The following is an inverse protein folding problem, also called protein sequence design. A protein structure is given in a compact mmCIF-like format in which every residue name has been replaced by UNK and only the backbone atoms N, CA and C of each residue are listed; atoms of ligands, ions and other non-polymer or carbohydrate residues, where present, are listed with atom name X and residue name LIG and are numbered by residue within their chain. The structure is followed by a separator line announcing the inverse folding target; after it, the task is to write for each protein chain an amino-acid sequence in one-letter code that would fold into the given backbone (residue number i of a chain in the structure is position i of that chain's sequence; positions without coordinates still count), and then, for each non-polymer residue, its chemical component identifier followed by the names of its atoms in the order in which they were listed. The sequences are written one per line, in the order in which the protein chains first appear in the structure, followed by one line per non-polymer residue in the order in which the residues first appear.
data_IF_633117717457
#
_entry.id   IF_633117717457
#
_cell.length_a   1.000
_cell.length_b   1.000
_cell.length_c   1.000
_cell.angle_alpha   90.00
_cell.angle_beta   90.00
_cell.angle_gamma   90.00
#
_symmetry.space_group_name_H-M   'P 1'
#
loop_
_entity.id
_entity.type
_entity.pdbx_description
1 polymer ?
#
# COMPACT_ATOMS: atom_id res chain seq x y z
N UNK A 1 22.11 15.47 -1.13
CA UNK A 1 21.50 14.73 -3.06
C UNK A 1 22.44 15.82 -3.58
N UNK A 2 22.84 14.63 -4.61
CA UNK A 2 23.43 15.30 -5.95
C UNK A 2 22.59 16.19 -6.86
N UNK A 3 23.24 16.92 -7.92
CA UNK A 3 22.38 18.15 -8.78
C UNK A 3 21.51 16.96 -9.84
N UNK A 4 22.03 15.77 -10.17
CA UNK A 4 21.28 15.40 -11.07
C UNK A 4 20.21 14.29 -10.24
N UNK A 5 19.84 14.26 -9.50
CA UNK A 5 18.67 14.04 -7.91
C UNK A 5 18.35 14.51 -8.45
N UNK A 6 18.00 15.94 -7.46
CA UNK A 6 17.23 17.00 -7.71
C UNK A 6 16.78 17.34 -8.59
N UNK A 7 17.33 17.53 -10.11
CA UNK A 7 16.98 17.26 -11.22
C UNK A 7 14.77 16.23 -11.77
N UNK A 8 15.78 15.22 -11.62
CA UNK A 8 14.98 13.75 -11.35
C UNK A 8 13.21 14.05 -10.91
N UNK A 9 13.79 14.56 -9.55
CA UNK A 9 12.48 15.03 -8.73
C UNK A 9 11.83 16.10 -9.08
N UNK A 10 12.36 16.91 -9.55
CA UNK A 10 12.04 18.49 -9.93
C UNK A 10 11.36 18.13 -11.13
N UNK A 11 11.66 17.04 -12.15
CA UNK A 11 10.71 16.41 -13.21
C UNK A 11 10.08 16.22 -13.09
N UNK A 12 9.76 14.80 -12.03
CA UNK A 12 8.70 14.23 -11.45
C UNK A 12 7.24 14.85 -10.88
N UNK A 13 8.10 15.62 -10.27
CA UNK A 13 6.90 17.19 -9.77
C UNK A 13 6.12 17.49 -10.74
N UNK A 14 6.83 18.13 -11.85
CA UNK A 14 6.20 18.83 -13.00
C UNK A 14 5.40 17.82 -13.78
N UNK A 15 5.63 16.92 -14.02
CA UNK A 15 4.78 15.93 -15.27
C UNK A 15 3.62 15.32 -13.87
N UNK A 16 3.58 14.95 -13.02
CA UNK A 16 2.54 13.92 -12.08
C UNK A 16 1.23 14.05 -12.44
N UNK A 17 0.93 15.29 -12.91
CA UNK A 17 -0.80 15.20 -13.22
C UNK A 17 -0.34 16.00 -14.71
N UNK A 18 0.13 15.78 -16.09
CA UNK A 18 0.26 15.77 -17.35
C UNK A 18 0.08 14.00 -17.94
N UNK A 19 -0.80 14.55 -19.12
CA UNK A 19 -1.04 13.18 -19.54
C UNK A 19 0.01 12.63 -20.12
N UNK A 20 0.43 11.87 -20.51
CA UNK A 20 1.47 11.02 -21.06
C UNK A 20 1.82 11.06 -22.42
N UNK A 21 3.14 11.12 -22.88
CA UNK A 21 3.30 11.07 -23.93
C UNK A 21 3.55 10.03 -25.04
N UNK A 22 3.11 9.28 -25.24
CA UNK A 22 2.55 8.20 -25.95
C UNK A 22 3.31 8.11 -27.01
N UNK A 23 3.69 8.75 -28.10
CA UNK A 23 3.79 9.04 -29.46
C UNK A 23 6.26 9.07 -28.98
N UNK A 24 6.29 9.87 -27.96
CA UNK A 24 7.75 10.17 -27.49
C UNK A 24 8.22 8.97 -26.92
N UNK A 25 7.24 8.38 -26.11
CA UNK A 25 7.21 6.70 -25.28
C UNK A 25 7.55 5.76 -26.13
N UNK A 26 6.42 5.66 -27.11
CA UNK A 26 7.12 4.66 -28.44
C UNK A 26 8.29 5.26 -29.29
N UNK A 27 8.75 5.92 -29.69
CA UNK A 27 10.01 6.74 -30.21
C UNK A 27 11.28 6.60 -29.12
N UNK A 28 11.25 6.15 -28.51
CA UNK A 28 12.29 6.07 -27.42
C UNK A 28 13.34 5.24 -28.04
N UNK A 29 14.34 5.83 -28.31
CA UNK A 29 15.33 4.79 -28.81
C UNK A 29 16.13 3.81 -27.86
N UNK A 30 16.32 3.70 -27.14
CA UNK A 30 16.72 3.25 -25.81
C UNK A 30 15.63 2.44 -24.64
N UNK A 31 16.31 1.39 -24.23
CA UNK A 31 15.49 1.12 -23.02
C UNK A 31 15.95 2.09 -21.80
N UNK A 32 16.45 2.29 -21.42
CA UNK A 32 17.38 3.45 -20.85
C UNK A 32 16.46 4.84 -20.95
N UNK A 33 16.28 5.32 -22.44
CA UNK A 33 15.37 6.47 -22.33
C UNK A 33 13.91 6.34 -22.42
N UNK A 34 13.19 4.72 -22.68
CA UNK A 34 12.14 4.71 -22.71
C UNK A 34 11.47 4.00 -20.62
N UNK A 35 12.87 4.11 -19.86
CA UNK A 35 12.48 4.27 -18.76
C UNK A 35 12.10 5.33 -17.92
N UNK A 36 13.09 6.02 -18.42
CA UNK A 36 13.09 7.49 -17.97
C UNK A 36 11.76 8.38 -18.46
N UNK A 37 11.53 8.36 -19.31
CA UNK A 37 10.50 8.43 -20.01
C UNK A 37 8.94 8.08 -19.69
N UNK A 38 8.96 6.38 -19.13
CA UNK A 38 7.80 5.87 -18.58
C UNK A 38 7.56 6.19 -17.11
N UNK A 39 8.91 5.99 -16.11
CA UNK A 39 8.71 5.88 -15.02
C UNK A 39 7.69 6.72 -14.37
N UNK A 40 7.54 8.28 -14.70
CA UNK A 40 6.65 9.15 -14.04
C UNK A 40 5.11 8.69 -14.51
N UNK A 41 4.98 8.79 -15.37
CA UNK A 41 3.53 8.07 -16.22
C UNK A 41 2.93 6.73 -15.67
N UNK A 42 3.93 6.05 -15.55
CA UNK A 42 3.51 4.67 -15.35
C UNK A 42 3.78 4.44 -13.55
N UNK A 43 3.54 5.20 -13.04
CA UNK A 43 3.32 5.07 -11.16
C UNK A 43 4.01 6.40 -10.72
N UNK A 44 3.56 7.57 -11.12
CA UNK A 44 3.23 9.20 -10.85
C UNK A 44 3.90 8.96 -9.35
N UNK A 45 3.59 9.54 -8.27
CA UNK A 45 4.49 9.32 -6.57
C UNK A 45 5.27 8.38 -6.57
N UNK A 46 4.83 7.23 -6.60
CA UNK A 46 6.20 6.07 -6.70
C UNK A 46 7.16 6.14 -7.71
N UNK A 47 7.06 6.51 -8.67
CA UNK A 47 8.05 6.86 -10.14
C UNK A 47 9.01 8.43 -9.32
N UNK A 48 8.49 9.19 -8.79
CA UNK A 48 8.59 10.54 -7.77
C UNK A 48 10.26 9.80 -6.76
N UNK A 49 8.98 8.82 -5.90
CA UNK A 49 9.82 8.25 -4.93
C UNK A 49 10.78 7.51 -5.47
N UNK A 50 10.84 6.76 -6.78
CA UNK A 50 12.24 6.04 -6.89
C UNK A 50 13.43 7.11 -6.96
N UNK A 51 13.06 8.54 -7.62
CA UNK A 51 13.88 9.39 -8.27
C UNK A 51 14.60 9.62 -6.79
N UNK A 52 14.43 9.27 -5.74
CA UNK A 52 15.42 9.85 -4.56
C UNK A 52 16.37 8.41 -4.50
N UNK A 53 15.73 7.40 -4.73
CA UNK A 53 16.79 6.18 -4.57
C UNK A 53 18.27 6.43 -5.04
N UNK A 54 19.24 5.84 -4.74
CA UNK A 54 20.87 5.38 -5.50
C UNK A 54 20.65 4.88 -6.70
N UNK A 55 21.83 4.78 -7.51
CA UNK A 55 21.79 4.85 -8.66
C UNK A 55 21.36 3.53 -9.28
N UNK A 56 22.13 2.38 -8.16
CA UNK A 56 21.73 1.37 -8.32
C UNK A 56 20.60 0.86 -7.85
N UNK A 57 19.85 1.12 -7.15
CA UNK A 57 18.40 1.01 -6.33
C UNK A 57 17.98 1.18 -7.05
N UNK A 58 17.42 2.55 -7.68
CA UNK A 58 16.79 3.44 -9.09
C UNK A 58 16.59 2.32 -9.97
N UNK A 59 18.04 1.95 -10.57
CA UNK A 59 18.02 1.25 -11.15
C UNK A 59 17.18 -0.06 -11.38
N UNK A 60 16.94 -0.67 -10.06
CA UNK A 60 16.73 -2.15 -9.63
C UNK A 60 14.75 -1.82 -9.80
N UNK A 61 14.79 -0.82 -8.75
CA UNK A 61 13.17 -0.40 -8.54
C UNK A 61 12.30 -0.15 -9.94
N UNK A 62 12.90 0.32 -10.70
CA UNK A 62 12.82 1.41 -12.53
C UNK A 62 12.36 -0.44 -13.33
N UNK A 63 12.98 -0.66 -13.09
CA UNK A 63 13.12 -2.39 -14.14
C UNK A 63 12.17 -2.88 -13.38
N UNK A 64 12.02 -3.05 -12.19
CA UNK A 64 10.87 -3.83 -11.36
C UNK A 64 9.46 -3.65 -11.70
N UNK A 65 9.70 -2.21 -11.55
CA UNK A 65 8.48 -1.29 -11.73
C UNK A 65 7.59 -1.59 -13.02
N UNK A 66 8.44 -1.40 -14.17
CA UNK A 66 7.96 -1.61 -15.77
C UNK A 66 7.68 -2.75 -15.66
N UNK A 67 8.52 -3.67 -15.26
CA UNK A 67 8.03 -5.27 -15.77
C UNK A 67 6.85 -5.40 -15.09
N UNK A 68 6.13 -5.30 -13.90
CA UNK A 68 5.16 -4.98 -13.20
C UNK A 68 3.76 -4.51 -14.08
N UNK A 69 4.47 -3.26 -14.54
CA UNK A 69 3.32 -2.22 -15.29
C UNK A 69 2.85 -3.13 -16.98
N UNK A 70 3.87 -4.36 -16.93
CA UNK A 70 3.85 -5.07 -18.13
C UNK A 70 2.90 -6.30 -17.66
N UNK A 71 2.94 -6.72 -16.50
CA UNK A 71 2.37 -7.97 -16.21
C UNK A 71 0.57 -7.35 -15.79
N UNK A 72 0.52 -5.73 -15.71
CA UNK A 72 -0.58 -5.26 -15.41
C UNK A 72 -1.90 -5.39 -16.78
N UNK A 73 -1.08 -5.08 -17.85
CA UNK A 73 -1.00 -4.99 -19.03
C UNK A 73 -1.89 -6.15 -19.55
N UNK A 74 -1.03 -7.54 -19.30
CA UNK A 74 -1.87 -8.84 -19.81
C UNK A 74 -2.25 -9.64 -18.53
N UNK A 75 -2.44 -8.59 -17.71
CA UNK A 75 -4.07 -9.10 -16.52
C UNK A 75 -5.40 -8.38 -17.29
N UNK A 76 -5.32 -6.88 -17.66
CA UNK A 76 -6.35 -6.31 -17.61
C UNK A 76 -6.95 -5.99 -19.13
N UNK A 77 -5.94 -5.93 -20.12
CA UNK A 77 -6.19 -5.50 -21.92
C UNK A 77 -5.76 -6.84 -22.47
N UNK A 78 -5.93 -7.75 -21.99
CA UNK A 78 -6.27 -9.07 -22.99
C UNK A 78 -7.49 -9.49 -22.47
N UNK A 79 -7.69 -10.24 -23.18
CA UNK A 79 -9.11 -11.26 -23.46
C UNK A 79 -8.80 -12.52 -22.14
N UNK A 80 -9.58 -12.61 -21.71
CA UNK A 80 -9.49 -13.03 -20.11
C UNK A 80 -9.57 -14.27 -20.24
N UNK A 81 -10.10 -15.14 -21.52
CA UNK A 81 -9.73 -16.81 -20.93
C UNK A 81 -8.46 -17.03 -20.88
N UNK A 82 -7.60 -16.07 -21.62
CA UNK A 82 -6.10 -16.18 -22.07
C UNK A 82 -5.09 -15.31 -21.00
N UNK A 83 -5.69 -14.61 -20.02
CA UNK A 83 -5.02 -13.48 -19.45
C UNK A 83 -4.06 -14.19 -18.49
N UNK A 84 -4.10 -15.46 -18.19
CA UNK A 84 -3.74 -16.32 -17.13
C UNK A 84 -2.47 -16.86 -17.78
N UNK A 85 -2.76 -17.41 -18.50
CA UNK A 85 -1.44 -18.15 -19.30
C UNK A 85 -0.42 -16.65 -20.37
N UNK A 86 -0.89 -15.67 -20.69
CA UNK A 86 -0.61 -14.67 -21.36
C UNK A 86 0.26 -13.94 -20.00
N UNK A 87 -0.29 -14.00 -18.67
CA UNK A 87 0.86 -12.88 -17.48
C UNK A 87 1.70 -14.23 -17.47
N UNK A 88 1.87 -15.73 -17.41
CA UNK A 88 2.77 -16.37 -17.04
C UNK A 88 4.12 -16.30 -18.15
N UNK A 89 3.70 -16.60 -19.10
CA UNK A 89 4.36 -16.46 -20.57
C UNK A 89 5.10 -15.08 -20.33
N UNK A 90 4.35 -13.73 -20.03
CA UNK A 90 5.30 -12.91 -19.46
C UNK A 90 6.11 -12.85 -18.62
N UNK A 91 6.24 -13.03 -17.89
CA UNK A 91 6.88 -13.47 -16.30
C UNK A 91 8.16 -14.11 -16.95
N UNK A 92 8.03 -15.37 -17.39
CA UNK A 92 8.96 -16.24 -18.01
C UNK A 92 9.69 -15.58 -18.90
N UNK A 93 9.28 -14.98 -19.66
CA UNK A 93 9.65 -14.08 -20.73
C UNK A 93 10.75 -13.11 -20.06
N UNK A 94 10.36 -12.15 -19.00
CA UNK A 94 10.79 -11.28 -18.76
C UNK A 94 12.62 -11.76 -17.71
N UNK A 95 11.72 -12.70 -17.21
CA UNK A 95 13.09 -13.44 -16.38
C UNK A 95 13.94 -14.22 -17.09
N UNK A 96 13.74 -14.66 -18.73
CA UNK A 96 14.70 -15.06 -19.90
C UNK A 96 14.47 -16.71 -19.81
N UNK A 97 13.28 -17.23 -18.95
CA UNK A 97 13.00 -18.83 -18.73
C UNK A 97 12.52 -19.36 -20.16
N UNK A 98 12.24 -18.04 -21.11
CA UNK A 98 11.37 -18.35 -22.57
C UNK A 98 11.80 -17.22 -23.24
N UNK A 99 12.08 -17.62 -24.38
CA UNK A 99 12.53 -16.62 -25.44
C UNK A 99 11.21 -15.84 -26.18
N UNK A 100 10.34 -16.83 -27.04
CA UNK A 100 9.08 -16.25 -27.20
C UNK A 100 8.40 -14.97 -26.46
N UNK A 101 8.25 -13.89 -27.03
CA UNK A 101 7.38 -12.80 -26.30
C UNK A 101 5.97 -13.36 -25.93
N UNK A 102 5.07 -13.07 -25.19
CA UNK A 102 3.68 -12.92 -25.17
C UNK A 102 3.06 -12.30 -26.23
N UNK A 103 2.09 -12.76 -26.61
CA UNK A 103 0.74 -12.38 -27.69
C UNK A 103 0.89 -10.49 -27.77
N UNK A 104 0.42 -10.26 -28.66
CA UNK A 104 0.30 -8.60 -28.92
C UNK A 104 -0.83 -8.47 -28.39
N UNK A 105 -1.05 -7.14 -27.42
CA UNK A 105 -2.26 -6.77 -27.13
C UNK A 105 -2.73 -5.83 -28.14
N UNK A 106 -4.48 -6.56 -28.40
CA UNK A 106 -5.25 -6.01 -29.30
C UNK A 106 -6.18 -4.98 -28.47
N UNK A 107 -5.23 -4.03 -27.46
CA UNK A 107 -7.13 -3.67 -26.85
C UNK A 107 -7.19 -1.88 -27.00
N UNK A 108 -8.18 -1.54 -26.96
CA UNK A 108 -7.74 0.15 -26.67
C UNK A 108 -7.68 0.72 -25.11
N UNK A 109 -7.04 1.47 -25.30
CA UNK A 109 -6.54 2.17 -23.49
C UNK A 109 -7.83 2.88 -23.18
N UNK A 110 -8.69 3.03 -22.59
CA UNK A 110 -9.51 3.65 -22.13
C UNK A 110 -8.69 4.74 -20.81
N UNK A 111 -7.90 4.47 -20.01
CA UNK A 111 -7.50 5.17 -18.92
C UNK A 111 -5.71 5.43 -19.52
N UNK A 112 -5.38 6.74 -19.30
CA UNK A 112 -4.23 6.96 -19.70
C UNK A 112 -2.92 5.93 -18.64
N UNK A 113 -3.34 5.09 -17.76
CA UNK A 113 -2.23 4.66 -17.32
C UNK A 113 -2.36 2.91 -18.22
N UNK A 114 -3.36 2.98 -18.55
CA UNK A 114 -3.29 1.90 -19.47
C UNK A 114 -2.82 2.04 -20.86
N UNK A 115 -2.91 3.01 -21.42
CA UNK A 115 -2.25 3.39 -22.28
C UNK A 115 -0.63 3.72 -22.20
N UNK A 116 0.23 3.78 -21.10
CA UNK A 116 1.37 3.12 -20.69
C UNK A 116 1.64 2.36 -21.05
N UNK A 117 0.89 1.67 -19.69
CA UNK A 117 0.87 -0.15 -20.05
C UNK A 117 1.20 -0.62 -21.08
N UNK A 118 -0.04 -0.75 -22.10
CA UNK A 118 0.17 -1.05 -23.15
C UNK A 118 1.51 -0.25 -23.91
N UNK A 119 1.93 0.75 -24.19
CA UNK A 119 3.22 1.00 -24.94
C UNK A 119 4.35 0.74 -24.45
N UNK A 120 4.04 -0.24 -22.86
CA UNK A 120 5.46 -1.15 -22.09
C UNK A 120 5.43 -2.35 -22.77
N UNK A 121 3.95 -3.33 -23.08
CA UNK A 121 3.87 -4.33 -23.11
C UNK A 121 4.79 -4.45 -24.64
N UNK A 122 3.90 -3.39 -25.77
CA UNK A 122 4.50 -3.34 -27.30
C UNK A 122 6.04 -3.45 -26.73
N UNK A 123 6.65 -2.82 -26.02
CA UNK A 123 8.28 -2.47 -25.95
C UNK A 123 8.72 -3.46 -24.81
N UNK A 124 7.96 -4.65 -24.36
CA UNK A 124 8.34 -5.67 -23.54
C UNK A 124 10.02 -6.26 -23.47
N UNK A 125 10.37 -6.24 -24.81
CA UNK A 125 12.01 -6.36 -25.32
C UNK A 125 12.68 -4.95 -24.25
N UNK A 126 12.47 -4.42 -24.39
CA UNK A 126 13.52 -3.36 -23.91
C UNK A 126 13.03 -3.27 -22.19
N UNK A 127 11.86 -3.73 -21.77
CA UNK A 127 11.99 -3.83 -20.38
C UNK A 127 12.46 -5.08 -20.02
N UNK A 128 12.91 -6.12 -20.75
CA UNK A 128 13.39 -7.62 -20.72
C UNK A 128 15.29 -7.00 -20.37
N UNK A 129 15.66 -6.06 -21.47
CA UNK A 129 17.15 -5.28 -22.17
C UNK A 129 17.44 -4.46 -20.49
N UNK A 130 16.34 -3.87 -19.90
CA UNK A 130 16.57 -3.56 -18.48
C UNK A 130 16.96 -4.02 -17.50
N UNK A 131 16.08 -5.34 -17.25
CA UNK A 131 16.22 -6.27 -16.11
C UNK A 131 17.38 -7.09 -16.45
N UNK A 132 18.25 -7.39 -17.65
CA UNK A 132 18.93 -8.30 -18.23
C UNK A 132 20.18 -7.35 -17.97
N UNK A 133 20.48 -6.32 -17.66
CA UNK A 133 21.37 -5.08 -17.45
C UNK A 133 21.70 -5.05 -15.89
N UNK A 134 20.66 -5.53 -15.41
CA UNK A 134 20.90 -5.70 -13.41
C UNK A 134 22.03 -6.53 -13.11
N UNK A 135 22.60 -6.33 -12.22
CA UNK A 135 23.50 -6.79 -11.31
C UNK A 135 22.71 -8.38 -11.06
N UNK A 136 23.49 -9.54 -11.12
CA UNK A 136 22.59 -10.88 -11.16
C UNK A 136 21.95 -10.98 -9.43
N UNK A 137 22.41 -10.42 -8.35
CA UNK A 137 21.44 -10.27 -7.03
C UNK A 137 20.28 -9.66 -7.47
N UNK A 138 20.21 -8.81 -8.18
CA UNK A 138 19.29 -7.84 -8.64
C UNK A 138 18.18 -8.24 -9.70
N UNK A 139 18.58 -9.01 -10.24
CA UNK A 139 17.92 -10.27 -11.44
C UNK A 139 17.30 -10.80 -11.07
N UNK A 140 17.83 -11.79 -9.56
CA UNK A 140 17.55 -13.15 -8.97
C UNK A 140 16.58 -12.42 -8.00
N UNK A 141 17.10 -11.33 -7.28
CA UNK A 141 15.67 -10.67 -6.05
C UNK A 141 14.24 -10.17 -7.19
N UNK A 142 14.36 -9.90 -8.61
CA UNK A 142 13.19 -8.58 -9.20
C UNK A 142 12.68 -10.29 -9.92
N UNK A 143 13.18 -11.26 -10.76
CA UNK A 143 12.67 -12.44 -11.25
C UNK A 143 12.02 -13.15 -9.67
N UNK A 144 12.45 -13.51 -8.43
CA UNK A 144 11.68 -14.24 -8.37
C UNK A 144 10.64 -13.10 -7.33
N UNK A 145 10.54 -11.90 -7.51
CA UNK A 145 8.96 -11.12 -7.20
C UNK A 145 8.23 -11.07 -8.42
N UNK A 146 8.68 -11.45 -9.40
CA UNK A 146 7.80 -11.52 -10.91
C UNK A 146 7.10 -12.63 -10.98
N UNK A 147 7.83 -13.86 -10.43
CA UNK A 147 6.74 -15.10 -9.97
C UNK A 147 6.08 -15.22 -9.02
N UNK A 148 6.14 -14.60 -8.12
CA UNK A 148 4.95 -14.58 -7.02
C UNK A 148 3.88 -13.72 -7.57
N UNK A 149 4.26 -12.50 -8.19
CA UNK A 149 2.99 -11.63 -8.54
C UNK A 149 2.53 -12.19 -9.64
N UNK A 150 3.06 -12.52 -10.42
CA UNK A 150 2.34 -13.05 -11.73
C UNK A 150 1.54 -14.39 -11.23
N UNK A 151 1.74 -15.41 -10.66
CA UNK A 151 1.19 -16.44 -10.42
C UNK A 151 -0.48 -16.21 -9.09
N UNK A 152 -0.42 -14.58 -8.70
CA UNK A 152 -0.96 -14.53 -7.90
C UNK A 152 -2.50 -13.67 -8.82
N UNK A 153 -1.69 -13.31 -10.06
CA UNK A 153 -2.95 -12.71 -10.64
C UNK A 153 -2.75 -13.29 -11.56
N UNK A 154 -2.62 -14.97 -12.17
CA UNK A 154 -2.63 -15.94 -12.96
C UNK A 154 -4.08 -16.63 -11.49
N UNK A 155 -3.61 -16.86 -10.79
CA UNK A 155 -4.62 -17.90 -9.05
C UNK A 155 -5.98 -16.79 -9.69
N UNK A 156 -6.13 -15.61 -9.42
CA UNK A 156 -7.18 -14.49 -9.57
C UNK A 156 -8.05 -14.77 -10.74
N UNK A 157 -7.11 -14.75 -11.21
CA UNK A 157 -7.71 -14.51 -12.93
C UNK A 157 -8.36 -16.39 -12.84
N UNK A 158 -8.29 -16.66 -12.81
CA UNK A 158 -8.58 -18.41 -12.63
C UNK A 158 -9.65 -18.50 -11.57
N UNK A 159 -9.37 -18.47 -10.53
CA UNK A 159 -10.19 -18.00 -9.13
C UNK A 159 -10.36 -16.64 -8.44
N UNK A 160 -11.45 -16.01 -8.65
CA UNK A 160 -11.50 -14.84 -7.91
C UNK A 160 -10.86 -14.20 -6.90
N UNK A 161 -10.01 -14.10 -6.34
CA UNK A 161 -9.34 -13.59 -5.00
C UNK A 161 -10.03 -12.91 -4.25
N UNK A 162 -10.09 -13.07 -2.67
CA UNK A 162 -11.04 -12.06 -1.76
C UNK A 162 -9.89 -10.20 -2.57
N UNK A 163 -10.54 -9.46 -2.38
CA UNK A 163 -9.63 -8.34 -2.46
C UNK A 163 -8.65 -8.03 -1.70
N UNK A 164 -8.37 -8.24 0.09
CA UNK A 164 -7.28 -8.33 0.86
C UNK A 164 -5.92 -8.93 -0.46
N UNK A 165 -6.57 -10.53 0.01
CA UNK A 165 -5.83 -11.34 -0.77
C UNK A 165 -4.63 -11.00 -1.70
N UNK A 166 -5.67 -10.77 -2.97
CA UNK A 166 -5.12 -10.13 -3.96
C UNK A 166 -3.92 -8.74 -3.96
N UNK A 167 -4.42 -8.35 -3.19
CA UNK A 167 -3.67 -6.67 -3.09
C UNK A 167 -2.64 -7.39 -2.41
N UNK A 168 -2.43 -8.11 -1.27
CA UNK A 168 -1.33 -8.47 -0.53
C UNK A 168 -0.36 -9.42 -1.27
N UNK A 169 -0.49 -9.93 -2.28
CA UNK A 169 -0.16 -11.03 -3.14
C UNK A 169 0.74 -10.40 -4.38
N UNK A 170 -0.08 -9.09 -4.54
CA UNK A 170 0.51 -8.33 -5.75
C UNK A 170 1.53 -6.91 -4.71
N UNK A 171 0.75 -5.96 -4.73
CA UNK A 171 1.31 -4.68 -4.29
C UNK A 171 1.97 -5.06 -3.02
N UNK A 172 1.64 -6.07 -2.32
CA UNK A 172 2.01 -6.50 -0.80
C UNK A 172 3.72 -7.13 -1.32
N UNK A 173 4.03 -7.71 -2.43
CA UNK A 173 5.16 -8.75 -2.81
C UNK A 173 6.05 -7.81 -3.52
N UNK A 174 5.44 -6.65 -4.05
CA UNK A 174 6.23 -5.33 -5.11
C UNK A 174 6.90 -4.69 -3.60
N UNK A 175 6.21 -4.16 -2.25
CA UNK A 175 6.48 -3.24 -1.47
C UNK A 175 7.59 -4.08 -0.55
N UNK A 176 7.53 -5.57 -0.45
CA UNK A 176 8.15 -6.35 0.47
C UNK A 176 10.14 -6.14 -0.37
N UNK A 177 9.54 -6.44 -1.72
CA UNK A 177 11.11 -6.19 -2.24
C UNK A 177 11.19 -4.90 -2.19
N UNK A 178 10.62 -3.95 -2.24
CA UNK A 178 11.09 -1.90 -2.29
C UNK A 178 12.00 -2.09 -0.66
N UNK A 179 11.15 -2.75 0.42
CA UNK A 179 11.49 -3.14 1.67
C UNK A 179 13.01 -3.77 1.63
N UNK A 180 13.28 -4.81 1.19
CA UNK A 180 14.32 -5.40 0.70
C UNK A 180 15.59 -4.96 0.44
N UNK A 181 14.97 -3.68 -0.42
CA UNK A 181 16.12 -3.34 -1.39
C UNK A 181 16.68 -1.93 -1.03
N UNK A 182 15.66 -1.68 0.12
CA UNK A 182 16.52 -0.24 0.96
C UNK A 182 16.71 -0.51 2.26
N UNK A 183 16.68 -1.84 3.15
CA UNK A 183 16.83 -2.27 4.37
C UNK A 183 18.38 -3.10 4.17
N UNK A 184 18.98 -2.62 5.67
CA UNK A 184 20.28 -3.09 6.00
C UNK A 184 19.70 -4.74 5.81
N UNK A 185 20.77 -5.88 5.61
CA UNK A 185 20.41 -7.22 5.65
C UNK A 185 19.68 -7.52 6.72
N UNK A 186 18.77 -8.28 7.68
CA UNK A 186 17.58 -8.63 8.53
C UNK A 186 17.64 -10.37 8.28
N UNK A 187 17.73 -10.85 9.10
CA UNK A 187 17.99 -12.40 9.04
C UNK A 187 16.45 -13.00 8.99
N UNK A 188 16.09 -13.99 8.59
CA UNK A 188 14.98 -13.99 8.66
C UNK A 188 13.30 -14.08 8.98
N UNK A 189 13.60 -14.03 10.63
CA UNK A 189 12.75 -13.78 11.17
C UNK A 189 12.05 -11.91 10.80
N UNK A 190 12.71 -11.69 10.62
CA UNK A 190 12.57 -9.69 10.12
C UNK A 190 12.19 -9.83 8.89
N UNK A 191 12.54 -10.43 7.55
CA UNK A 191 11.77 -10.71 6.86
C UNK A 191 10.43 -11.40 6.40
N UNK A 192 10.33 -12.02 7.48
CA UNK A 192 8.67 -12.56 7.87
C UNK A 192 7.95 -11.50 8.07
N UNK A 193 8.29 -10.68 9.26
CA UNK A 193 7.78 -9.98 9.66
C UNK A 193 7.27 -8.84 9.30
N UNK A 194 8.26 -8.67 7.71
CA UNK A 194 8.30 -7.17 7.24
C UNK A 194 7.32 -7.65 5.97
N UNK A 195 7.40 -8.92 5.64
CA UNK A 195 6.15 -9.61 4.29
C UNK A 195 4.63 -9.41 4.87
N UNK A 196 4.60 -9.80 6.40
CA UNK A 196 2.86 -9.28 6.40
C UNK A 196 2.67 -7.95 6.47
N UNK A 197 3.67 -6.88 7.51
CA UNK A 197 3.44 -5.13 7.15
C UNK A 197 3.68 -4.81 6.06
N UNK A 198 4.39 -5.35 4.88
CA UNK A 198 4.51 -5.11 3.33
C UNK A 198 3.50 -5.23 2.60
N UNK A 199 3.13 -6.25 3.21
CA UNK A 199 1.09 -6.75 2.95
C UNK A 199 0.35 -5.85 2.77
N UNK A 200 0.22 -5.20 4.44
CA UNK A 200 -0.74 -3.91 4.91
C UNK A 200 -0.37 -2.64 4.09
N UNK A 201 0.45 -2.53 3.58
CA UNK A 201 1.00 -1.53 2.86
C UNK A 201 0.23 -1.75 0.76
N UNK A 202 0.50 -2.98 1.08
CA UNK A 202 0.48 -3.18 -0.15
C UNK A 202 -1.04 -3.05 -1.11
N UNK A 203 -2.36 -3.34 0.34
CA UNK A 203 -3.66 -3.47 0.32
C UNK A 203 -3.67 -2.02 0.48
N UNK A 204 -3.28 -1.25 0.90
CA UNK A 204 -3.70 0.47 1.13
C UNK A 204 -3.26 1.17 -0.20
N UNK A 205 -2.38 0.56 -0.70
CA UNK A 205 -2.07 1.14 -1.68
C UNK A 205 -2.74 0.84 -3.22
N UNK A 206 -2.96 -0.48 -2.97
CA UNK A 206 -4.08 -0.60 -4.20
C UNK A 206 -5.60 -0.51 -3.81
N UNK A 207 -6.30 -0.17 -2.24
CA UNK A 207 -7.33 0.46 -1.83
C UNK A 207 -7.75 2.20 -2.84
N UNK A 208 -6.30 2.49 -2.64
CA UNK A 208 -6.15 3.83 -2.94
C UNK A 208 -6.08 4.19 -4.68
N UNK A 209 -5.45 2.76 -5.41
CA UNK A 209 -5.79 3.07 -6.75
C UNK A 209 -7.31 2.72 -6.94
N UNK A 210 -7.62 1.73 -6.00
CA UNK A 210 -9.36 1.34 -6.89
C UNK A 210 -10.29 2.85 -6.55
N UNK A 211 -10.11 3.69 -5.72
CA UNK A 211 -10.80 4.80 -5.03
C UNK A 211 -10.35 5.65 -6.39
N UNK A 212 -9.47 5.89 -6.73
CA UNK A 212 -8.68 6.73 -7.76
C UNK A 212 -9.28 6.10 -9.27
N UNK A 213 -9.39 5.12 -9.74
CA UNK A 213 -9.83 4.91 -10.76
C UNK A 213 -11.27 4.10 -11.02
N UNK A 214 -11.77 4.64 -9.77
CA UNK A 214 -13.25 4.27 -9.77
C UNK A 214 -13.90 3.16 -10.11
N UNK A 215 -13.27 2.04 -9.59
CA UNK A 215 -13.45 0.38 -9.78
C UNK A 215 -15.07 -0.03 -9.31
N UNK A 216 -15.91 0.28 -9.36
CA UNK A 216 -17.26 0.09 -8.70
C UNK A 216 -17.73 -1.41 -8.64
N UNK A 217 -17.44 -1.88 -9.88
CA UNK A 217 -17.92 -2.91 -10.45
C UNK A 217 -17.17 -4.45 -8.78
N UNK A 218 -15.73 -3.68 -8.82
CA UNK A 218 -15.21 -5.28 -8.22
C UNK A 218 -15.44 -5.09 -6.58
N UNK A 219 -16.45 -3.64 -6.22
CA UNK A 219 -16.94 -3.38 -4.93
C UNK A 219 -18.55 -3.84 -5.03
N UNK A 220 -19.25 -3.92 -6.16
CA UNK A 220 -20.75 -4.29 -6.09
C UNK A 220 -21.25 -3.13 -5.83
N UNK A 221 -20.75 -1.88 -5.91
CA UNK A 221 -21.35 -0.51 -5.52
C UNK A 221 -22.15 -0.06 -6.94
N UNK A 222 -22.73 1.19 -6.17
CA UNK A 222 -23.15 1.58 -7.25
C UNK A 222 -22.87 2.74 -7.65
N UNK A 223 -21.80 3.71 -7.04
CA UNK A 223 -21.30 5.12 -7.22
C UNK A 223 -20.57 5.13 -6.03
N UNK A 224 -19.65 6.50 -6.24
CA UNK A 224 -18.57 6.86 -5.95
C UNK A 224 -18.98 6.76 -4.41
N UNK A 225 -19.47 7.36 -3.80
CA UNK A 225 -19.61 7.90 -2.38
C UNK A 225 -19.62 5.91 -1.62
N UNK A 226 -20.43 5.26 -2.13
CA UNK A 226 -20.51 4.42 -1.62
C UNK A 226 -18.95 3.30 -1.84
N UNK A 227 -18.37 3.53 -2.62
CA UNK A 227 -16.84 2.67 -3.13
C UNK A 227 -15.95 3.92 -1.71
N UNK A 228 -16.40 4.77 -2.11
CA UNK A 228 -15.33 5.61 -0.83
C UNK A 228 -15.41 4.78 0.37
N UNK A 229 -16.80 4.77 0.96
CA UNK A 229 -17.67 4.34 2.16
C UNK A 229 -16.66 2.57 2.30
N UNK A 230 -16.16 2.13 1.39
CA UNK A 230 -16.84 0.54 1.76
C UNK A 230 -14.98 0.50 1.43
N UNK A 231 -14.42 1.31 0.87
CA UNK A 231 -12.97 1.37 0.64
C UNK A 231 -12.33 1.54 1.89
N UNK A 232 -12.69 3.16 2.40
CA UNK A 232 -12.06 3.38 3.79
C UNK A 232 -12.25 2.83 5.15
N UNK A 233 -13.49 1.96 5.04
CA UNK A 233 -13.78 0.83 6.25
C UNK A 233 -12.73 0.18 6.05
N UNK A 234 -12.33 -0.80 4.94
CA UNK A 234 -11.32 -1.45 4.95
C UNK A 234 -10.01 -0.82 4.85
N UNK A 235 -9.61 0.15 4.77
CA UNK A 235 -8.46 0.97 5.69
C UNK A 235 -7.99 0.38 6.45
N UNK A 236 -8.87 0.57 7.51
CA UNK A 236 -8.07 0.45 9.24
C UNK A 236 -7.00 -0.37 9.72
N UNK A 237 -7.47 -1.54 9.28
CA UNK A 237 -6.69 -2.73 9.66
C UNK A 237 -5.14 -2.08 9.01
N UNK A 238 -4.91 -2.38 7.62
CA UNK A 238 -3.97 -2.27 6.74
C UNK A 238 -3.33 -0.77 6.94
N UNK A 239 -3.99 0.25 8.06
CA UNK A 239 -3.56 1.47 8.29
C UNK A 239 -2.25 1.29 9.53
N UNK A 240 -2.76 0.43 10.37
CA UNK A 240 -2.12 -0.31 11.75
C UNK A 240 -0.95 -0.50 11.08
N UNK A 241 -0.59 -1.61 10.20
CA UNK A 241 0.32 -2.50 9.56
C UNK A 241 1.57 -1.40 8.65
N UNK A 242 0.73 -0.47 8.51
CA UNK A 242 1.35 0.69 7.50
C UNK A 242 2.56 1.78 8.63
N UNK A 243 1.91 2.00 10.07
CA UNK A 243 2.37 2.56 10.76
C UNK A 243 3.43 2.04 11.55
N UNK A 244 3.42 0.19 11.84
CA UNK A 244 4.39 -0.34 12.36
C UNK A 244 5.29 -0.70 11.44
N UNK A 245 5.22 -0.50 10.25
CA UNK A 245 6.27 -0.75 9.11
C UNK A 245 7.10 0.48 8.97
N UNK A 246 6.10 1.78 8.81
CA UNK A 246 7.38 2.61 9.23
C UNK A 246 8.00 3.01 9.97
N UNK A 247 7.55 2.75 11.25
CA UNK A 247 8.12 2.82 12.65
C UNK A 247 9.75 2.02 12.58
N UNK A 248 9.62 0.46 11.74
CA UNK A 248 10.84 -0.09 11.96
C UNK A 248 11.49 -0.10 10.66
N UNK A 249 10.96 0.36 9.81
CA UNK A 249 11.78 0.62 8.43
C UNK A 249 13.06 1.45 9.16
N UNK A 250 12.58 3.38 9.86
CA UNK A 250 13.51 4.27 9.74
C UNK A 250 14.82 3.85 9.84
N UNK A 251 15.47 3.04 11.26
CA UNK A 251 16.22 2.87 11.66
C UNK A 251 17.08 1.63 10.79
N UNK A 252 16.25 0.65 9.95
CA UNK A 252 16.63 -0.33 9.26
C UNK A 252 17.46 0.70 7.81
N UNK A 253 17.01 1.59 7.65
CA UNK A 253 16.88 2.39 6.47
C UNK A 253 18.10 3.28 6.36
N UNK A 254 19.61 3.24 5.71
CA UNK A 254 20.41 3.91 5.84
C UNK A 254 20.84 5.13 4.92
N UNK A 255 20.21 4.91 4.10
CA UNK A 255 19.91 6.04 3.05
C UNK A 255 19.39 6.87 3.26
N UNK A 256 19.59 8.14 3.50
CA UNK A 256 18.45 9.24 3.51
C UNK A 256 17.68 9.38 1.81
N UNK A 257 17.86 8.91 0.67
CA UNK A 257 16.58 9.29 0.04
C UNK A 257 15.71 8.19 0.00
N UNK A 258 16.52 6.53 0.28
CA UNK A 258 15.44 6.07 0.82
C UNK A 258 14.52 6.05 1.70
N UNK A 259 15.11 7.03 2.92
CA UNK A 259 14.44 7.24 4.28
C UNK A 259 13.04 8.58 3.18
N UNK A 260 13.61 9.34 2.63
CA UNK A 260 13.07 10.49 2.05
C UNK A 260 11.73 9.93 0.54
N UNK A 261 11.87 8.97 0.39
CA UNK A 261 11.06 8.23 -0.38
C UNK A 261 9.82 7.56 0.31
N UNK A 262 10.33 6.73 1.57
CA UNK A 262 9.29 6.04 2.13
C UNK A 262 8.52 7.17 2.75
N UNK A 263 8.87 8.76 3.45
CA UNK A 263 8.37 9.36 3.67
C UNK A 263 7.57 10.14 2.63
N UNK A 264 8.03 10.79 1.75
CA UNK A 264 6.82 11.19 0.62
C UNK A 264 5.79 10.33 0.51
N UNK A 265 6.11 8.88 0.37
CA UNK A 265 4.87 7.78 -0.63
C UNK A 265 3.86 8.10 1.07
N UNK A 266 4.30 7.85 1.94
CA UNK A 266 3.47 7.90 3.17
C UNK A 266 2.52 9.17 3.26
N UNK A 267 3.09 10.25 2.99
CA UNK A 267 2.84 11.87 3.49
C UNK A 267 1.75 11.83 2.15
N UNK A 268 1.43 11.28 1.03
CA UNK A 268 1.07 11.79 -0.53
C UNK A 268 0.36 11.05 -0.58
N UNK A 269 0.53 9.25 0.06
CA UNK A 269 -1.03 8.28 -0.02
C UNK A 269 -1.45 8.85 1.03
N UNK A 270 -1.47 9.29 2.25
CA UNK A 270 -2.12 10.01 3.17
C UNK A 270 -2.72 10.71 2.63
N UNK A 271 -2.30 11.41 2.03
CA UNK A 271 -3.08 13.14 1.96
C UNK A 271 -4.04 12.93 0.67
N UNK A 272 -3.90 12.12 -0.04
CA UNK A 272 -4.63 11.00 -1.21
C UNK A 272 -5.72 10.36 -0.21
N UNK A 273 -5.86 9.60 0.21
CA UNK A 273 -7.25 8.97 1.29
C UNK A 273 -7.78 10.17 2.24
N UNK A 274 -6.82 10.97 3.09
CA UNK A 274 -7.69 12.06 3.68
C UNK A 274 -8.85 12.84 2.88
N UNK A 275 -8.15 13.09 1.45
CA UNK A 275 -8.41 13.78 -0.13
C UNK A 275 -10.25 13.55 -0.01
N UNK A 276 -10.14 11.74 0.14
CA UNK A 276 -11.18 11.33 -0.36
C UNK A 276 -12.69 11.52 0.14
N UNK A 277 -12.34 11.69 1.62
CA UNK A 277 -13.48 12.21 2.42
C UNK A 277 -13.70 13.18 3.08
N UNK A 278 -12.64 14.62 2.39
CA UNK A 278 -12.91 15.36 2.49
C UNK A 278 -12.16 16.09 3.96
N UNK A 279 -10.99 15.06 4.58
CA UNK A 279 -10.77 15.42 5.73
C UNK A 279 -8.80 15.70 5.89
N UNK A 280 -8.52 16.58 6.71
CA UNK A 280 -7.62 17.28 6.57
C UNK A 280 -5.93 16.70 6.45
N UNK A 281 -6.09 17.18 5.17
CA UNK A 281 -4.11 16.25 4.93
C UNK A 281 -3.38 16.35 5.91
N UNK A 282 -2.04 15.68 5.84
CA UNK A 282 -1.52 15.79 6.91
C UNK A 282 -0.28 16.78 6.76
N UNK A 283 0.02 17.20 5.40
CA UNK A 283 0.85 18.42 5.52
C UNK A 283 -0.09 18.71 3.98
N UNK A 284 0.14 20.02 3.75
CA UNK A 284 -0.14 21.40 2.49
C UNK A 284 0.25 20.94 1.21
N UNK A 285 0.03 21.07 0.04
CA UNK A 285 0.66 19.98 -1.16
C UNK A 285 2.35 20.64 -0.86
N UNK A 286 2.02 22.24 -0.63
CA UNK A 286 3.39 22.84 -0.92
C UNK A 286 4.44 22.20 -0.34
N UNK A 287 4.08 21.70 0.89
CA UNK A 287 5.31 21.87 2.21
C UNK A 287 5.81 19.61 2.27
N UNK A 288 4.76 18.92 1.29
CA UNK A 288 5.29 17.36 1.10
C UNK A 288 6.14 17.24 1.28
N UNK A 289 7.57 17.82 -0.23
CA UNK A 289 8.76 17.49 -0.54
C UNK A 289 9.70 17.80 0.84
N UNK A 290 9.22 19.23 1.02
CA UNK A 290 9.95 19.27 2.31
C UNK A 290 9.95 19.03 3.61
N UNK A 291 8.74 18.69 4.13
CA UNK A 291 8.88 17.35 5.14
C UNK A 291 8.82 15.58 5.34
N UNK A 292 9.07 15.38 3.79
CA UNK A 292 9.78 14.05 3.35
C UNK A 292 11.35 14.02 3.59
N UNK A 293 11.82 15.60 3.28
CA UNK A 293 13.21 15.44 3.43
C UNK A 293 13.70 15.68 4.70
N UNK A 294 12.97 16.47 5.34
CA UNK A 294 13.38 16.84 6.89
C UNK A 294 13.01 15.36 7.49
N UNK A 295 11.96 14.92 7.66
CA UNK A 295 11.85 13.40 8.33
C UNK A 295 13.01 12.28 7.90
N UNK A 296 13.91 12.73 6.16
CA UNK A 296 14.89 11.37 6.01
C UNK A 296 15.61 11.81 6.69
N UNK A 297 16.10 13.14 7.23
CA UNK A 297 17.14 13.95 8.10
C UNK A 297 17.58 13.78 9.00
N UNK A 298 16.48 13.37 9.77
CA UNK A 298 16.38 13.29 11.28
C UNK A 298 14.96 12.79 12.22
N UNK A 299 15.52 11.57 13.25
CA UNK A 299 14.09 11.50 14.18
C UNK A 299 13.28 11.78 14.35
N UNK A 300 13.43 12.86 15.15
CA UNK A 300 12.67 13.94 15.71
C UNK A 300 11.71 13.89 14.37
N UNK A 301 12.03 14.82 13.24
CA UNK A 301 11.07 14.84 12.00
C UNK A 301 10.35 14.09 11.79
N UNK A 302 11.10 12.31 11.45
CA UNK A 302 9.98 11.33 10.90
C UNK A 302 9.39 10.94 12.36
N UNK A 303 9.62 10.81 13.06
CA UNK A 303 8.34 10.97 14.76
C UNK A 303 7.39 11.62 14.90
N UNK A 304 7.52 12.94 14.28
CA UNK A 304 6.43 14.34 14.01
C UNK A 304 5.59 14.14 12.71
N UNK A 305 6.52 13.48 11.61
CA UNK A 305 5.56 12.94 10.03
C UNK A 305 4.25 11.87 10.84
N UNK A 306 5.01 10.36 11.31
CA UNK A 306 4.12 9.73 11.77
C UNK A 306 3.16 9.96 12.81
N UNK A 307 2.95 10.71 13.38
CA UNK A 307 2.37 11.38 14.32
C UNK A 307 1.11 12.12 13.64
N UNK A 308 1.77 13.16 12.89
CA UNK A 308 0.38 14.46 11.69
C UNK A 308 0.00 13.10 10.97
N UNK A 309 0.65 12.20 10.26
CA UNK A 309 0.56 11.22 9.27
C UNK A 309 -0.85 10.30 9.86
N UNK A 310 -0.76 9.68 11.14
CA UNK A 310 -1.53 9.25 12.25
C UNK A 310 -2.67 10.16 12.56
N UNK A 311 -2.76 11.21 12.48
CA UNK A 311 -3.61 12.00 13.15
C UNK A 311 -4.13 12.65 11.82
N UNK A 312 -4.36 12.52 10.97
CA UNK A 312 -4.79 13.01 9.52
C UNK A 312 -5.48 11.63 9.44
N UNK A 313 -4.98 10.62 9.44
CA UNK A 313 -6.16 9.00 9.20
C UNK A 313 -7.47 8.95 10.17
N UNK A 314 -6.80 9.07 11.65
CA UNK A 314 -8.07 9.39 12.66
C UNK A 314 -8.85 10.30 12.59
N UNK A 315 -8.92 11.58 11.97
CA UNK A 315 -9.66 12.65 11.34
C UNK A 315 -10.58 12.18 10.28
N UNK A 316 -9.82 11.32 8.94
CA UNK A 316 -10.77 10.94 8.26
C UNK A 316 -11.53 9.83 8.62
N UNK A 317 -11.05 8.75 9.81
CA UNK A 317 -12.12 7.77 9.54
C UNK A 317 -13.34 9.03 10.70
N UNK A 318 -12.84 9.13 11.77
CA UNK A 318 -14.02 10.39 12.06
C UNK A 318 -14.95 11.10 11.13
N UNK A 319 -14.50 11.95 9.65
CA UNK A 319 -15.25 12.22 8.53
C UNK A 319 -15.85 11.60 8.10
N UNK A 320 -15.38 10.12 7.98
CA UNK A 320 -15.91 8.62 7.56
C UNK A 320 -17.41 8.69 7.94
N UNK A 321 -16.93 8.06 9.64
CA UNK A 321 -18.23 7.98 10.49
C UNK A 321 -19.43 8.92 10.59
N UNK A 322 -19.10 10.21 10.42
CA UNK A 322 -19.90 11.69 10.63
C UNK A 322 -20.61 11.34 9.00
N UNK A 323 -20.04 11.03 7.97
CA UNK A 323 -20.87 11.28 7.01
C UNK A 323 -21.84 10.51 6.96
N UNK A 324 -22.34 9.04 7.55
CA UNK A 324 -22.87 8.38 7.85
C UNK A 324 -23.80 8.96 8.32
N UNK A 325 -25.08 8.45 7.26
CA UNK A 325 -26.85 8.78 7.71
C UNK A 325 -27.27 8.24 8.98
N UNK A 326 -26.83 6.79 8.91
CA UNK A 326 -27.25 6.47 10.15
C UNK A 326 -26.80 6.73 11.95
N UNK A 327 -25.63 7.69 11.73
CA UNK A 327 -25.01 8.24 12.69
C UNK A 327 -24.60 10.03 12.84
N UNK A 328 -25.54 10.51 12.27
CA UNK A 328 -25.99 12.12 12.42
C UNK A 328 -25.81 12.37 13.75
N UNK A 329 -25.52 12.08 15.37
CA UNK A 329 -25.72 12.17 16.59
C UNK A 329 -23.94 13.14 17.12
N UNK A 330 -24.25 14.60 16.53
CA UNK A 330 -23.93 15.44 17.71
C UNK A 330 -22.15 15.88 17.69
N UNK A 331 -22.21 16.85 17.23
CA UNK A 331 -20.51 17.59 17.19
C UNK A 331 -19.92 17.11 18.47
N UNK A 332 -19.17 16.24 18.54
CA UNK A 332 -18.37 16.24 20.19
C UNK A 332 -16.92 15.73 19.78
N UNK A 333 -16.07 16.41 20.05
CA UNK A 333 -14.95 16.09 20.32
C UNK A 333 -14.51 14.77 19.49
N UNK A 334 -13.61 14.27 18.78
CA UNK A 334 -13.49 13.01 18.30
C UNK A 334 -12.16 12.49 19.17
N UNK A 335 -12.73 10.88 19.73
CA UNK A 335 -11.79 10.47 20.26
C UNK A 335 -10.58 9.83 19.49
N UNK A 336 -8.90 10.01 20.32
CA UNK A 336 -8.05 9.20 19.77
C UNK A 336 -8.22 8.33 19.81
N UNK A 337 -8.34 7.66 18.52
CA UNK A 337 -8.78 6.29 17.70
C UNK A 337 -7.77 5.45 18.06
N UNK A 338 -6.80 5.91 16.94
CA UNK A 338 -5.42 5.04 16.75
C UNK A 338 -4.37 5.71 17.44
N UNK A 339 -4.79 6.79 18.15
CA UNK A 339 -3.21 7.30 19.01
C UNK A 339 -3.71 6.25 20.32
N UNK A 340 -4.43 5.73 20.60
CA UNK A 340 -3.97 5.06 21.93
C UNK A 340 -2.99 3.95 21.62
N UNK A 341 -2.62 3.64 20.49
CA UNK A 341 -1.36 2.52 20.10
C UNK A 341 -0.01 3.54 19.91
N UNK A 342 0.27 4.68 21.15
CA UNK A 342 1.56 5.34 20.65
C UNK A 342 2.21 5.02 22.05
N UNK A 343 1.42 4.20 22.84
CA UNK A 343 2.34 4.60 24.63
C UNK A 343 2.78 2.90 24.48
N UNK A 344 2.52 1.77 23.54
CA UNK A 344 3.43 0.77 23.30
C UNK A 344 4.31 0.24 22.16
N UNK A 345 4.77 -0.51 22.69
CA UNK A 345 6.02 -1.19 21.24
C UNK A 345 5.02 -1.61 19.99
N UNK A 346 4.73 -1.19 18.77
CA UNK A 346 3.77 -1.60 18.06
C UNK A 346 4.52 -3.44 17.91
N UNK A 347 3.44 -4.02 18.02
CA UNK A 347 3.18 -5.37 17.72
C UNK A 347 4.11 -5.36 16.23
N UNK A 348 4.87 -6.61 16.17
CA UNK A 348 5.36 -6.86 14.89
C UNK A 348 4.31 -7.65 13.91
N UNK A 349 3.93 -8.33 14.15
CA UNK A 349 2.70 -9.05 13.84
C UNK A 349 1.25 -8.26 13.33
N UNK A 350 0.47 -8.27 12.62
CA UNK A 350 -0.82 -7.86 12.85
C UNK A 350 -2.05 -8.64 13.27
N UNK A 351 -1.85 -9.19 13.82
CA UNK A 351 -3.17 -10.70 14.66
C UNK A 351 -3.02 -9.92 15.97
N UNK A 352 -1.66 -9.56 16.58
CA UNK A 352 -1.87 -9.13 17.94
C UNK A 352 -2.20 -7.57 17.89
N UNK A 353 -2.11 -6.70 17.09
CA UNK A 353 -1.37 -5.33 16.60
C UNK A 353 -3.20 -4.90 16.71
N UNK A 354 -4.08 -5.79 15.43
CA UNK A 354 -5.28 -5.53 15.79
C UNK A 354 -6.35 -5.94 16.85
N UNK A 355 -5.61 -7.30 17.19
CA UNK A 355 -6.67 -7.55 18.47
C UNK A 355 -6.35 -6.35 19.59
N UNK A 356 -4.93 -6.25 19.97
CA UNK A 356 -4.72 -5.32 21.27
C UNK A 356 -5.26 -3.87 21.01
N UNK A 357 -5.20 -3.10 19.70
CA UNK A 357 -5.97 -2.42 19.49
C UNK A 357 -7.98 -2.53 19.81
N UNK A 358 -8.15 -3.40 18.92
CA UNK A 358 -9.65 -3.24 19.45
C UNK A 358 -10.00 -3.65 20.79
N UNK A 359 -9.45 -4.22 21.67
CA UNK A 359 -9.65 -4.59 23.12
C UNK A 359 -9.39 -3.37 23.71
N UNK A 360 -8.19 -1.85 23.41
CA UNK A 360 -7.74 -0.78 24.03
C UNK A 360 -9.27 0.17 23.47
N UNK A 361 -9.65 -0.06 22.41
CA UNK A 361 -11.08 0.91 22.20
C UNK A 361 -12.42 0.04 23.26
N UNK A 362 -12.24 -1.56 23.12
CA UNK A 362 -13.73 -1.33 24.23
C UNK A 362 -13.46 -1.44 25.35
N UNK A 363 -11.89 -0.76 25.69
CA UNK A 363 -11.63 -0.69 27.82
C UNK A 363 -11.61 0.56 27.75
N UNK A 364 -11.58 1.79 26.67
CA UNK A 364 -11.96 3.00 27.04
C UNK A 364 -13.47 3.27 27.10
N UNK A 365 -14.30 2.60 26.51
CA UNK A 365 -15.75 2.47 26.64
C UNK A 365 -16.27 2.57 28.67
N UNK A 366 -17.42 3.26 28.53
CA UNK A 366 -17.79 3.02 30.35
C UNK A 366 -17.64 1.85 30.64
N UNK A 367 -17.17 1.58 32.30
CA UNK A 367 -17.69 0.57 32.74
C UNK A 367 -18.86 0.55 33.03
N UNK A 368 -19.82 1.24 33.10
CA UNK A 368 -21.73 1.49 33.55
C UNK A 368 -22.23 0.41 31.85
N UNK A 369 -23.00 -0.13 32.62
CA UNK A 369 -23.89 -0.94 31.59
C UNK A 369 -24.41 0.33 30.11
N UNK A 370 -23.96 0.23 29.02
CA UNK A 370 -24.13 0.68 27.93
C UNK A 370 -25.64 0.84 27.98
N UNK A 371 -26.67 1.67 28.73
CA UNK A 371 -28.16 1.45 28.38
C UNK A 371 -28.68 3.05 28.03
N UNK A 372 -29.72 2.82 27.05
CA UNK A 372 -30.40 4.01 26.34
C UNK A 372 -29.30 4.63 25.44
N UNK A 373 -29.79 5.96 24.73
CA UNK A 373 -28.75 6.36 24.05
C UNK A 373 -27.13 6.42 24.07
N UNK A 374 -27.05 6.07 23.74
CA UNK A 374 -25.05 6.64 23.87
C UNK A 374 -24.67 7.68 23.13
N UNK A 375 -23.58 7.78 23.73
CA UNK A 375 -22.81 9.48 23.36
C UNK A 375 -22.47 8.66 21.72
N UNK A 376 -22.18 9.76 21.15
CA UNK A 376 -21.66 9.26 19.68
C UNK A 376 -20.44 8.90 19.23
N UNK A 377 -19.78 9.56 20.65
CA UNK A 377 -17.82 8.66 20.75
C UNK A 377 -17.98 7.82 21.48
N UNK A 378 -19.07 6.86 22.00
CA UNK A 378 -18.96 5.88 22.15
C UNK A 378 -19.54 4.67 21.02
N UNK A 379 -20.23 4.91 20.39
CA UNK A 379 -21.01 4.40 19.16
C UNK A 379 -19.49 4.28 18.18
N UNK A 380 -18.79 5.44 17.87
CA UNK A 380 -17.97 5.34 17.25
C UNK A 380 -16.64 4.75 17.14
N UNK A 381 -16.50 4.58 18.47
CA UNK A 381 -15.63 3.37 19.39
C UNK A 381 -15.89 2.34 19.41
N UNK A 382 -17.35 2.04 19.33
CA UNK A 382 -17.60 0.23 19.13
C UNK A 382 -17.56 0.18 17.67
N UNK A 383 -17.81 0.53 16.76
CA UNK A 383 -18.08 0.89 15.56
C UNK A 383 -16.54 0.54 14.79
N UNK A 384 -15.20 1.21 15.32
CA UNK A 384 -13.98 1.15 14.66
C UNK A 384 -13.71 -0.12 15.55
N UNK A 385 -14.00 -0.81 16.60
CA UNK A 385 -13.59 -1.67 17.21
C UNK A 385 -14.04 -3.02 16.40
N UNK A 386 -15.57 -3.09 16.54
CA UNK A 386 -16.34 -4.12 15.51
C UNK A 386 -15.37 -4.28 13.87
N UNK A 387 -15.37 -3.03 13.16
CA UNK A 387 -14.78 -3.25 11.92
C UNK A 387 -13.19 -3.51 12.20
N UNK A 388 -12.47 -3.65 13.02
CA UNK A 388 -10.59 -4.02 13.45
C UNK A 388 -11.11 -5.55 13.73
N UNK A 389 -12.01 -5.88 13.86
CA UNK A 389 -12.28 -7.16 14.80
C UNK A 389 -13.04 -7.91 13.25
N UNK A 390 -13.95 -7.61 12.78
CA UNK A 390 -14.51 -8.51 10.87
C UNK A 390 -13.08 -8.19 9.81
N UNK A 391 -12.16 -7.16 10.32
CA UNK A 391 -11.24 -6.82 9.65
C UNK A 391 -9.94 -8.15 9.69
N UNK A 392 -9.64 -8.94 10.86
CA UNK A 392 -8.79 -9.36 11.25
C UNK A 392 -9.29 -10.77 10.90
N UNK A 393 -10.94 -11.25 10.49
CA UNK A 393 -10.99 -12.20 10.12
C UNK A 393 -11.33 -12.25 8.77
N UNK A 394 -11.11 -11.38 7.93
CA UNK A 394 -10.92 -11.07 6.07
C UNK A 394 -9.11 -11.62 6.06
N UNK A 395 -9.04 -11.45 6.96
CA UNK A 395 -7.20 -12.47 6.47
C UNK A 395 -7.47 -13.32 6.75
N UNK A 396 -7.83 -14.17 7.32
CA UNK A 396 -7.79 -15.49 7.50
C UNK A 396 -8.28 -16.50 6.13
N UNK A 397 -7.36 -17.15 5.25
CA UNK A 397 -7.52 -17.87 4.29
C UNK A 397 -8.53 -18.72 4.03
N UNK A 398 -9.28 -18.77 3.15
CA UNK A 398 -10.56 -19.56 3.13
C UNK A 398 -10.03 -21.32 3.90
N UNK A 399 -11.42 -21.98 5.05
CA UNK A 399 -10.67 -22.93 5.07
C UNK A 399 -9.64 -23.49 5.97
N UNK A 400 -8.76 -22.24 6.56
CA UNK A 400 -7.96 -22.20 7.90
C UNK A 400 -8.07 -21.82 8.88
N UNK A 401 -8.30 -23.56 9.49
CA UNK A 401 -9.07 -24.18 10.54
C UNK A 401 -8.16 -23.50 12.10
N UNK A 402 -6.78 -23.86 11.91
CA UNK A 402 -5.82 -23.45 12.78
C UNK A 402 -5.62 -22.06 12.95
N UNK A 403 -5.66 -21.22 11.55
CA UNK A 403 -5.66 -19.61 11.60
C UNK A 403 -6.52 -18.88 12.17
N UNK A 404 -7.97 -19.63 12.28
CA UNK A 404 -9.15 -19.34 12.99
C UNK A 404 -9.21 -19.43 14.27
N UNK A 405 -8.52 -20.72 14.85
CA UNK A 405 -8.48 -21.09 16.16
C UNK A 405 -7.38 -20.14 17.03
N UNK A 406 -6.67 -20.02 16.27
CA UNK A 406 -5.49 -18.99 16.68
C UNK A 406 -5.65 -17.01 17.26
N UNK A 407 -6.72 -17.20 16.02
CA UNK A 407 -7.30 -15.87 15.79
C UNK A 407 -8.08 -15.63 17.44
N UNK A 408 -8.96 -16.82 17.41
CA UNK A 408 -9.93 -17.13 18.28
C UNK A 408 -9.35 -16.81 19.67
N UNK A 409 -8.71 -17.80 19.85
CA UNK A 409 -7.73 -17.79 20.95
C UNK A 409 -7.15 -16.63 21.31
N UNK A 410 -6.69 -15.28 21.11
CA UNK A 410 -6.44 -14.22 20.91
C UNK A 410 -7.37 -13.46 21.61
N UNK A 411 -8.08 -13.44 20.77
CA UNK A 411 -9.38 -12.56 21.41
C UNK A 411 -9.84 -13.51 22.79
N UNK A 412 -9.91 -14.24 23.05
CA UNK A 412 -10.37 -14.73 24.58
C UNK A 412 -9.19 -14.50 25.85
N UNK A 413 -7.76 -14.71 24.90
CA UNK A 413 -6.59 -14.02 26.02
C UNK A 413 -6.74 -12.71 26.23
N UNK A 414 -6.70 -11.63 25.25
CA UNK A 414 -7.30 -10.71 25.44
C UNK A 414 -8.56 -10.07 25.99
N UNK A 415 -9.67 -10.85 26.33
CA UNK A 415 -10.84 -10.45 26.85
C UNK A 415 -10.43 -10.67 28.28
N UNK A 416 -9.84 -12.09 28.80
CA UNK A 416 -9.53 -12.22 29.79
C UNK A 416 -8.42 -11.11 30.95
N UNK A 417 -7.32 -10.66 29.95
CA UNK A 417 -7.10 -9.77 30.30
C UNK A 417 -7.15 -8.80 30.75
N UNK A 418 -8.65 -8.82 31.43
CA UNK A 418 -8.92 -7.62 32.78
C UNK A 418 -7.65 -7.23 33.39
N UNK A 419 -7.76 -6.17 33.55
CA UNK A 419 -6.35 -5.41 34.63
C UNK A 419 -7.96 -6.04 35.88
N UNK A 420 -6.92 -6.99 37.25
CA UNK A 420 -7.85 -7.01 38.38
C UNK A 420 -7.51 -5.68 39.26
N UNK A 421 -7.83 -4.51 38.87
CA UNK A 421 -8.02 -3.23 39.87
C UNK A 421 -8.71 -3.58 40.74
N UNK A 422 -8.34 -4.13 41.97
CA UNK A 422 -8.70 -4.59 43.27
C UNK A 422 -8.04 -5.09 44.26
N UNK A 423 -7.09 -4.89 44.65
CA UNK A 423 -5.93 -4.69 45.32
C UNK A 423 -5.51 -3.86 46.08
N UNK A 424 -6.51 -3.16 47.21
CA UNK A 424 -5.91 -2.27 48.13
C UNK A 424 -5.11 -3.43 49.32
N UNK A 425 -3.76 -3.08 49.68
CA UNK A 425 -3.02 -3.67 50.68
C UNK A 425 -2.93 -2.36 51.49
#
# INVERSE_FOLDING_TARGET
MTAGRLGSVVYGLRHLRRAPDLDTLRAAGSPEELARLALIPAARNLGVAVSFLSAGHRAEATAALLACRVLDAYEDLIDRPLASSAVRTAVGYLNGDVDTPPPLLHAVAVRDSEAVDLVLAERIRDVRALLAALPAEGRERVGRMLVDVGEVMARNLESPLSRTAYSEGVLGRVVLHACTLVAEDAGAEVEAELGELAGCVGVTAQLANDLRDNELEIYGVADRAELTRAVMLRLLAPALGCFALLARMRPRTPSAGARAAMAYMAITTTAFLCGTVDAPAPYPRRLRLGASMLAACSPRYWATMQRRVLGSVDAAIHQLLESSPDLAAGTIEAPDVLTLTDSRPLATTMAPLVVDTTFALVRALPEAPLTGELAGTEVRRMMVADHLAFAALERIPPRDADAMQALAMRFQLAALDVPTKGGRL
#
